data_IF_037754823890
#
_entry.id   IF_037754823890
#
_cell.length_a   1.000
_cell.length_b   1.000
_cell.length_c   1.000
_cell.angle_alpha   90.00
_cell.angle_beta   90.00
_cell.angle_gamma   90.00
#
_symmetry.space_group_name_H-M   'P 1'
#
loop_
_entity.id
_entity.type
_entity.pdbx_description
1 polymer ?
#
# COMPACT_ATOMS: atom_id res chain seq x y z
N UNK A 1 13.59 8.41 13.75
CA UNK A 1 14.59 7.94 14.29
C UNK A 1 14.45 7.36 15.57
N UNK A 2 13.30 8.08 16.57
CA UNK A 2 12.67 7.44 17.59
C UNK A 2 12.03 6.17 17.21
N UNK A 3 11.06 6.57 16.08
CA UNK A 3 9.86 5.03 16.02
C UNK A 3 11.23 4.51 15.48
N UNK A 4 11.81 4.32 14.72
CA UNK A 4 13.15 3.11 14.47
C UNK A 4 14.03 2.87 15.49
N UNK A 5 14.62 3.07 16.79
CA UNK A 5 14.32 2.58 17.56
C UNK A 5 13.60 1.56 18.87
N UNK A 6 11.97 2.31 18.00
CA UNK A 6 11.40 1.49 19.07
C UNK A 6 10.89 -0.09 17.75
N UNK A 7 11.94 -0.04 17.16
CA UNK A 7 11.40 -1.36 16.02
C UNK A 7 10.25 -1.10 15.14
N UNK A 8 10.03 0.01 14.56
CA UNK A 8 9.21 -0.07 13.67
C UNK A 8 9.52 -0.71 12.10
N UNK A 9 8.53 -1.15 11.42
CA UNK A 9 9.82 -2.07 10.02
C UNK A 9 9.46 -0.52 9.09
N UNK A 10 8.85 0.32 8.92
CA UNK A 10 8.55 1.33 7.77
C UNK A 10 7.28 2.38 8.50
N UNK A 11 7.78 3.46 7.29
CA UNK A 11 6.96 4.58 7.35
C UNK A 11 6.22 4.78 6.20
N UNK A 12 4.89 5.71 6.51
CA UNK A 12 4.33 6.09 5.30
C UNK A 12 3.96 7.68 5.43
N UNK A 13 4.14 8.00 4.61
CA UNK A 13 3.38 9.57 4.09
C UNK A 13 2.52 10.24 3.41
N UNK A 14 2.50 11.16 3.50
CA UNK A 14 1.12 11.63 2.91
C UNK A 14 1.73 12.37 1.68
N UNK A 15 2.78 13.14 1.38
CA UNK A 15 3.96 13.53 0.45
C UNK A 15 5.21 13.14 0.25
N UNK A 16 5.50 13.92 -0.49
CA UNK A 16 7.05 12.86 -1.12
C UNK A 16 8.10 14.25 -0.51
N UNK A 17 7.65 15.28 0.04
CA UNK A 17 8.66 16.54 0.52
C UNK A 17 9.05 15.90 1.95
N UNK A 18 7.98 15.51 2.85
CA UNK A 18 7.97 14.43 3.98
C UNK A 18 9.13 13.80 3.64
N UNK A 19 8.92 12.67 3.14
CA UNK A 19 9.88 11.27 2.87
C UNK A 19 10.88 11.87 2.70
N UNK A 20 11.28 12.64 1.54
CA UNK A 20 12.77 13.36 1.45
C UNK A 20 12.96 14.05 2.67
N UNK A 21 12.48 14.92 3.71
CA UNK A 21 13.23 15.30 4.63
C UNK A 21 13.23 14.09 5.84
N UNK A 22 12.64 12.74 5.55
CA UNK A 22 13.39 11.97 6.36
C UNK A 22 14.00 11.49 5.98
N UNK A 23 14.40 11.03 4.91
CA UNK A 23 15.68 10.54 3.87
C UNK A 23 17.03 11.14 4.37
N UNK A 24 16.70 13.04 4.69
CA UNK A 24 17.71 13.86 5.06
C UNK A 24 17.93 13.93 6.14
N UNK A 25 17.19 13.40 7.08
CA UNK A 25 17.69 13.32 8.90
C UNK A 25 18.11 11.67 8.85
N UNK A 26 18.17 10.92 7.93
CA UNK A 26 19.54 9.74 7.48
C UNK A 26 18.67 8.61 8.07
N UNK A 27 17.23 8.52 7.87
CA UNK A 27 15.96 7.17 8.29
C UNK A 27 16.08 6.27 7.10
N UNK A 28 16.73 5.00 6.97
CA UNK A 28 16.73 4.43 5.99
C UNK A 28 16.11 3.68 5.81
N UNK A 29 14.94 3.30 6.59
CA UNK A 29 13.50 2.63 6.78
C UNK A 29 12.90 2.48 5.25
N UNK A 30 12.03 1.71 5.63
CA UNK A 30 10.97 1.62 4.06
C UNK A 30 10.03 2.83 4.34
N UNK A 31 10.21 3.73 3.07
CA UNK A 31 8.96 4.95 3.43
C UNK A 31 7.94 5.04 1.90
N UNK A 32 6.49 4.48 2.69
CA UNK A 32 5.68 4.50 2.24
C UNK A 32 4.78 5.68 1.36
N UNK A 33 4.51 5.92 -0.34
CA UNK A 33 4.04 7.59 -0.41
C UNK A 33 2.87 6.92 -0.57
N UNK A 34 1.61 7.52 0.04
CA UNK A 34 0.22 7.35 0.07
C UNK A 34 0.19 8.24 -1.24
N UNK A 35 -1.29 8.04 -1.95
CA UNK A 35 -1.46 8.33 -3.27
C UNK A 35 -1.65 9.70 -3.36
N UNK A 36 -0.46 10.53 -3.39
CA UNK A 36 -0.32 11.67 -4.26
C UNK A 36 0.95 12.02 -4.37
N UNK A 37 1.43 11.36 -5.37
CA UNK A 37 2.82 11.05 -6.13
C UNK A 37 2.63 10.67 -7.22
N UNK A 38 3.26 11.74 -8.15
CA UNK A 38 2.31 11.01 -9.90
C UNK A 38 4.00 10.59 -10.44
N UNK A 39 3.88 9.76 -11.76
CA UNK A 39 4.93 9.21 -12.17
C UNK A 39 6.12 10.10 -13.24
N UNK A 40 5.80 11.31 -12.99
CA UNK A 40 6.63 12.27 -13.38
C UNK A 40 7.91 12.61 -12.15
N UNK A 41 7.92 11.72 -10.96
CA UNK A 41 8.63 12.26 -9.91
C UNK A 41 9.35 10.61 -9.85
N UNK A 42 9.31 9.83 -10.71
CA UNK A 42 9.79 8.51 -10.80
C UNK A 42 11.54 8.30 -10.52
N UNK A 43 12.38 9.22 -10.88
CA UNK A 43 13.61 9.79 -10.47
C UNK A 43 13.80 9.81 -9.18
N UNK A 44 12.98 10.92 -8.88
CA UNK A 44 13.32 11.46 -7.35
C UNK A 44 12.98 9.93 -6.45
N UNK A 45 11.34 9.19 -6.48
CA UNK A 45 11.34 8.53 -6.35
C UNK A 45 11.92 7.10 -5.93
N UNK A 46 12.87 6.60 -7.14
CA UNK A 46 13.57 5.96 -7.10
C UNK A 46 15.08 6.07 -6.74
N UNK A 47 16.06 7.23 -6.81
CA UNK A 47 16.86 7.59 -6.10
C UNK A 47 17.05 7.70 -4.36
N UNK A 48 15.68 7.90 -3.73
CA UNK A 48 15.49 8.41 -2.46
C UNK A 48 15.02 7.05 -1.91
N UNK A 49 14.61 6.03 -2.92
CA UNK A 49 14.24 4.59 -2.21
C UNK A 49 13.00 4.66 -1.80
N UNK A 50 12.04 5.47 -1.85
CA UNK A 50 10.99 5.47 -1.76
C UNK A 50 9.44 4.26 -2.58
N UNK A 51 8.65 4.18 -2.44
CA UNK A 51 7.73 3.35 -2.30
C UNK A 51 6.38 3.97 -2.76
N UNK A 52 6.18 4.28 -3.82
CA UNK A 52 4.64 5.12 -4.23
C UNK A 52 3.48 3.72 -4.17
N UNK A 53 2.27 4.61 -3.98
CA UNK A 53 1.21 3.90 -4.12
C UNK A 53 0.96 3.77 -5.45
N UNK A 54 0.06 2.69 -5.83
CA UNK A 54 -0.01 2.04 -7.16
C UNK A 54 -1.88 2.20 -6.76
N UNK A 55 -2.64 2.67 -7.82
CA UNK A 55 -4.30 2.44 -7.97
C UNK A 55 -5.08 1.29 -9.05
N UNK A 56 -3.56 2.42 -10.07
CA UNK A 56 -4.65 1.64 -11.09
C UNK A 56 -4.01 0.68 -12.06
N UNK A 57 -4.02 -0.17 -13.31
CA UNK A 57 -2.69 -0.36 -14.22
C UNK A 57 -2.64 0.05 -15.03
N UNK A 58 -3.16 1.66 -15.56
CA UNK A 58 -3.07 2.68 -16.40
C UNK A 58 -1.55 3.06 -15.55
N UNK A 59 -1.93 3.18 -13.97
CA UNK A 59 -0.73 4.33 -13.32
C UNK A 59 -0.11 3.36 -13.12
N UNK A 60 -0.10 1.97 -13.05
CA UNK A 60 1.18 0.99 -12.61
C UNK A 60 2.13 0.90 -13.97
N UNK A 61 1.37 1.00 -15.04
CA UNK A 61 2.13 1.11 -16.18
C UNK A 61 2.87 2.65 -16.83
N UNK A 62 2.14 3.38 -16.23
CA UNK A 62 2.71 4.78 -16.51
C UNK A 62 4.41 4.87 -15.14
N UNK A 63 3.90 4.38 -14.24
CA UNK A 63 5.48 4.47 -13.36
C UNK A 63 6.48 2.77 -14.01
N UNK A 64 6.16 1.84 -14.36
CA UNK A 64 6.79 1.11 -15.35
C UNK A 64 7.76 2.16 -16.43
N UNK A 65 6.87 2.98 -17.44
CA UNK A 65 7.51 4.12 -18.69
C UNK A 65 8.08 5.25 -18.09
N UNK A 66 8.01 5.45 -16.60
CA UNK A 66 8.79 6.86 -16.20
C UNK A 66 10.29 6.57 -15.44
N UNK A 67 9.97 5.34 -15.26
CA UNK A 67 11.12 4.43 -14.26
C UNK A 67 12.41 4.13 -14.75
N UNK A 68 13.97 4.63 -14.96
CA UNK A 68 14.99 3.50 -15.74
C UNK A 68 15.46 2.48 -14.76
N UNK A 69 14.72 1.94 -13.54
CA UNK A 69 15.22 0.97 -12.99
C UNK A 69 14.11 0.60 -12.21
N UNK A 70 14.55 -0.76 -11.65
CA UNK A 70 13.45 -1.12 -10.69
C UNK A 70 12.38 -0.83 -9.85
N UNK A 71 11.32 -0.42 -9.88
CA UNK A 71 11.05 0.61 -8.68
C UNK A 71 9.71 -0.43 -7.85
N UNK A 72 9.84 -0.10 -6.88
CA UNK A 72 9.02 -0.97 -6.16
C UNK A 72 7.84 -0.19 -5.74
N UNK A 73 6.77 -1.45 -5.91
CA UNK A 73 5.20 -0.08 -5.51
C UNK A 73 4.61 -0.69 -4.78
N UNK A 74 3.64 -0.26 -4.36
CA UNK A 74 2.34 -0.69 -3.11
C UNK A 74 1.20 -0.40 -3.41
N UNK A 75 0.27 -1.40 -4.09
CA UNK A 75 -0.98 -1.66 -4.73
C UNK A 75 -1.55 -1.04 -3.42
N UNK A 76 -2.67 -0.12 -3.36
CA UNK A 76 -3.89 0.24 -2.66
C UNK A 76 -5.24 -0.27 -2.95
N UNK A 77 -6.28 -1.05 -2.11
CA UNK A 77 -6.75 -1.44 -1.82
C UNK A 77 -8.27 -0.84 -1.83
N UNK A 78 -9.42 -0.82 -1.97
CA UNK A 78 -10.48 -0.21 -1.78
C UNK A 78 -11.84 -1.14 -1.14
N UNK A 79 -11.65 -1.33 -0.03
CA UNK A 79 -12.34 -2.40 0.22
C UNK A 79 -14.15 -1.85 0.41
N UNK A 80 -14.53 -0.54 0.33
CA UNK A 80 -15.24 -0.11 0.79
C UNK A 80 -15.49 1.67 1.83
N UNK A 81 -13.66 2.03 1.98
CA UNK A 81 -13.76 3.49 2.33
C UNK A 81 -14.17 4.20 1.13
N UNK A 82 -14.06 3.69 -0.05
CA UNK A 82 -14.35 4.93 -1.20
C UNK A 82 -13.18 5.98 -1.19
N UNK A 83 -12.09 5.99 -0.88
CA UNK A 83 -11.13 7.20 -0.71
C UNK A 83 -9.79 6.36 -1.17
N UNK A 84 -10.04 6.62 -2.49
CA UNK A 84 -9.04 6.31 -3.78
C UNK A 84 -8.60 4.79 -3.16
N UNK A 85 -8.01 4.06 -4.57
CA UNK A 85 -7.32 2.49 -4.49
C UNK A 85 -7.90 1.87 -5.38
N UNK A 86 -7.24 0.32 -5.61
CA UNK A 86 -8.53 -0.34 -6.55
C UNK A 86 -9.51 -1.17 -6.42
N UNK A 87 -10.59 -1.04 -7.03
CA UNK A 87 -11.77 -1.99 -6.45
C UNK A 87 -11.22 -3.61 -6.18
N UNK A 88 -11.68 -4.62 -5.53
CA UNK A 88 -11.52 -5.87 -5.45
C UNK A 88 -11.60 -6.62 -6.36
N UNK A 89 -12.39 -6.29 -7.59
CA UNK A 89 -12.77 -7.39 -8.76
C UNK A 89 -11.44 -6.78 -10.29
N UNK A 90 -11.30 -5.81 -10.07
CA UNK A 90 -9.84 -5.03 -10.39
C UNK A 90 -8.20 -5.04 -10.04
N UNK A 91 -8.20 -5.66 -8.61
CA UNK A 91 -6.84 -6.00 -7.72
C UNK A 91 -6.32 -6.59 -8.55
N UNK A 92 -6.97 -8.28 -8.28
CA UNK A 92 -5.60 -9.44 -9.16
C UNK A 92 -5.68 -8.94 -10.12
N UNK A 93 -6.46 -8.56 -11.09
CA UNK A 93 -5.49 -7.70 -12.25
C UNK A 93 -4.33 -6.73 -12.36
N UNK A 94 -4.61 -5.95 -11.46
CA UNK A 94 -2.99 -5.00 -11.06
C UNK A 94 -2.09 -5.63 -10.40
N UNK A 95 -1.95 -6.48 -9.81
CA UNK A 95 -1.18 -7.29 -8.57
C UNK A 95 -0.58 -8.07 -9.99
N UNK A 96 -1.33 -8.66 -10.93
CA UNK A 96 -0.80 -9.55 -12.30
C UNK A 96 0.65 -8.09 -13.22
N UNK A 97 -0.22 -7.52 -13.15
CA UNK A 97 0.25 -6.11 -14.09
C UNK A 97 1.41 -5.65 -13.50
N UNK A 98 1.83 -5.47 -12.57
CA UNK A 98 3.09 -5.13 -11.64
C UNK A 98 3.82 -6.94 -11.78
N UNK A 99 3.67 -7.65 -11.13
CA UNK A 99 4.30 -8.93 -11.12
C UNK A 99 4.84 -9.29 -12.15
N UNK A 100 4.20 -8.91 -13.33
CA UNK A 100 4.62 -9.72 -14.80
C UNK A 100 5.78 -8.25 -15.59
N UNK A 101 5.83 -7.12 -15.09
CA UNK A 101 6.83 -5.92 -15.47
C UNK A 101 7.59 -6.01 -14.89
N UNK A 102 8.92 -6.41 -15.76
CA UNK A 102 10.45 -6.20 -15.25
C UNK A 102 11.09 -5.00 -14.45
N UNK A 103 10.11 -3.66 -14.56
CA UNK A 103 10.30 -2.92 -14.23
C UNK A 103 9.73 -2.06 -12.60
N UNK A 104 8.11 -2.82 -12.35
CA UNK A 104 8.07 -3.43 -10.76
C UNK A 104 8.22 -4.37 -9.90
N UNK A 105 8.33 -3.98 -8.42
CA UNK A 105 8.36 -5.14 -7.65
C UNK A 105 7.41 -4.47 -6.80
N UNK A 106 6.55 -6.30 -6.62
CA UNK A 106 5.36 -5.50 -5.49
C UNK A 106 6.33 -5.86 -4.14
N UNK A 107 6.00 -4.75 -3.20
CA UNK A 107 6.61 -4.77 -1.82
C UNK A 107 5.43 -4.96 -1.02
N UNK A 108 3.85 -5.33 -1.32
CA UNK A 108 2.93 -5.89 -0.92
C UNK A 108 1.75 -5.02 -1.14
N UNK A 109 0.53 -5.40 -0.49
CA UNK A 109 -0.85 -4.89 -0.47
C UNK A 109 -1.30 -3.88 0.73
N UNK A 110 -1.87 -2.75 0.72
CA UNK A 110 -3.10 -1.90 1.72
C UNK A 110 -3.63 -1.76 1.54
N UNK A 111 -4.95 -1.72 2.39
CA UNK A 111 -5.99 -1.15 2.52
C UNK A 111 -6.37 0.01 3.72
N UNK A 112 -7.37 0.79 3.58
CA UNK A 112 -7.46 1.50 4.99
C UNK A 112 -9.13 1.48 5.32
N UNK A 113 -9.43 0.76 6.49
CA UNK A 113 -10.97 0.40 7.20
C UNK A 113 -11.72 1.78 7.09
N UNK A 114 -12.64 2.12 7.27
CA UNK A 114 -13.66 2.98 7.83
C UNK A 114 -13.56 2.42 9.21
N UNK A 115 -13.37 3.80 9.74
CA UNK A 115 -13.21 3.38 11.43
C UNK A 115 -14.57 3.01 12.18
N UNK A 116 -15.01 2.75 12.95
CA UNK A 116 -15.91 2.60 14.13
C UNK A 116 -16.92 3.52 13.97
N UNK A 117 -17.99 3.75 13.71
CA UNK A 117 -19.22 4.42 13.48
C UNK A 117 -20.07 3.69 14.17
N UNK A 118 -20.36 4.05 15.24
CA UNK A 118 -21.55 3.62 16.45
C UNK A 118 -22.87 3.72 15.74
N UNK A 119 -23.38 4.69 15.00
CA UNK A 119 -24.24 4.24 14.19
C UNK A 119 -24.47 3.19 13.15
N UNK A 120 -23.43 2.32 12.33
CA UNK A 120 -23.44 1.62 11.51
C UNK A 120 -22.30 0.45 12.11
N UNK A 121 -21.68 -0.04 12.89
CA UNK A 121 -20.95 -0.33 14.36
C UNK A 121 -20.27 -1.33 13.39
N UNK A 122 -19.53 -2.70 14.09
CA UNK A 122 -18.73 -2.77 13.48
C UNK A 122 -18.61 -3.98 12.75
N UNK A 123 -19.57 -4.06 12.12
CA UNK A 123 -20.14 -4.86 11.17
C UNK A 123 -19.84 -4.76 9.81
N UNK A 124 -19.57 -3.35 9.38
CA UNK A 124 -18.82 -2.36 8.22
C UNK A 124 -17.33 -2.62 8.42
N UNK A 125 -16.30 -2.75 9.37
CA UNK A 125 -14.82 -2.86 9.73
C UNK A 125 -14.92 -4.73 9.33
N UNK A 126 -15.82 -5.38 9.78
CA UNK A 126 -15.75 -7.20 8.82
C UNK A 126 -15.71 -7.40 7.80
N UNK A 127 -16.80 -6.86 7.26
CA UNK A 127 -17.07 -6.96 6.20
C UNK A 127 -15.94 -6.43 4.89
N UNK A 128 -15.30 -5.13 5.19
CA UNK A 128 -14.25 -4.62 4.70
C UNK A 128 -13.05 -5.44 4.85
N UNK A 129 -12.60 -6.15 5.83
CA UNK A 129 -11.83 -6.82 6.41
C UNK A 129 -11.80 -8.34 5.67
N UNK A 130 -13.03 -9.10 5.84
CA UNK A 130 -13.49 -10.12 4.57
C UNK A 130 -13.07 -9.82 3.08
N UNK A 131 -13.78 -8.93 2.67
CA UNK A 131 -13.27 -8.53 1.49
C UNK A 131 -11.62 -8.15 1.08
N UNK A 132 -11.14 -7.67 2.09
CA UNK A 132 -9.45 -8.09 1.92
C UNK A 132 -8.99 -8.71 2.07
N UNK A 133 -9.15 -9.83 2.72
CA UNK A 133 -9.04 -11.43 2.84
C UNK A 133 -9.22 -11.75 1.93
N UNK A 134 -10.73 -12.01 1.40
CA UNK A 134 -10.70 -13.24 0.33
C UNK A 134 -10.03 -12.51 -1.10
N UNK A 135 -9.24 -11.26 -1.22
CA UNK A 135 -8.77 -10.85 -1.80
C UNK A 135 -7.09 -11.36 -1.99
N UNK A 136 -6.52 -11.79 -0.84
CA UNK A 136 -5.44 -12.16 -0.53
C UNK A 136 -5.38 -13.53 -0.51
N UNK A 137 -6.16 -14.20 0.10
CA UNK A 137 -6.84 -15.78 -0.93
C UNK A 137 -6.67 -16.16 -2.46
N UNK A 138 -7.24 -15.01 -3.11
CA UNK A 138 -7.57 -15.01 -4.36
C UNK A 138 -6.35 -15.01 -5.16
N UNK A 139 -5.29 -14.34 -4.73
CA UNK A 139 -3.86 -13.89 -5.07
C UNK A 139 -2.91 -14.99 -4.76
N UNK A 140 -3.09 -15.13 -3.65
CA UNK A 140 -2.30 -16.72 -3.16
C UNK A 140 -2.80 -18.22 -4.03
N UNK A 141 -3.82 -18.30 -4.31
CA UNK A 141 -4.57 -19.08 -5.51
C UNK A 141 -3.63 -19.17 -6.76
N UNK A 142 -3.33 -18.01 -7.43
CA UNK A 142 -2.66 -17.82 -8.39
C UNK A 142 -1.05 -17.78 -8.13
N UNK A 143 -0.43 -18.07 -6.90
CA UNK A 143 0.80 -18.19 -6.60
C UNK A 143 1.88 -17.15 -7.00
N UNK A 144 0.93 -16.11 -6.36
CA UNK A 144 1.55 -14.76 -6.47
C UNK A 144 1.87 -14.43 -4.66
N UNK A 145 2.83 -14.33 -4.36
CA UNK A 145 3.37 -13.97 -2.99
C UNK A 145 3.73 -12.30 -2.53
N UNK A 146 3.10 -12.03 -1.99
CA UNK A 146 2.46 -11.15 -1.28
C UNK A 146 3.02 -10.36 0.07
N UNK A 147 4.81 -9.70 0.23
CA UNK A 147 5.52 -9.94 1.44
C UNK A 147 4.84 -9.30 2.17
N UNK A 148 3.88 -7.94 2.20
CA UNK A 148 3.77 -7.32 3.45
C UNK A 148 1.77 -6.73 2.80
N UNK A 149 1.53 -7.04 3.92
CA UNK A 149 -0.08 -6.94 4.23
C UNK A 149 -0.50 -5.83 5.34
N UNK A 150 -1.21 -4.65 4.93
CA UNK A 150 -1.71 -3.62 5.55
C UNK A 150 -2.69 -3.67 5.62
N UNK A 151 -3.71 -3.82 6.76
CA UNK A 151 -5.19 -3.20 6.90
C UNK A 151 -5.25 -2.75 8.11
N UNK A 152 -5.94 -1.97 8.26
CA UNK A 152 -7.06 -0.94 9.09
C UNK A 152 -5.87 -0.36 9.78
N UNK A 153 -7.11 1.14 10.07
CA UNK A 153 -6.72 2.07 10.79
C UNK A 153 -6.54 1.63 12.39
N UNK A 154 -6.09 2.79 13.19
CA UNK A 154 -5.88 2.92 14.75
C UNK A 154 -7.15 2.59 15.63
N UNK A 155 -8.18 2.90 14.83
CA UNK A 155 -9.03 2.64 15.80
C UNK A 155 -9.79 1.19 15.11
N UNK A 156 -9.83 0.74 14.07
CA UNK A 156 -9.97 -0.75 13.98
C UNK A 156 -8.64 -1.46 14.57
N UNK A 157 -7.93 -1.26 14.86
CA UNK A 157 -6.38 -2.23 15.47
C UNK A 157 -6.97 -2.01 17.36
N UNK A 158 -7.02 -1.17 17.46
CA UNK A 158 -7.07 -1.36 18.67
C UNK A 158 -8.39 -2.15 19.37
N UNK A 159 -9.48 -2.35 18.77
CA UNK A 159 -10.87 -2.82 18.55
C UNK A 159 -11.05 -4.13 18.14
N UNK A 160 -10.35 -4.34 17.06
CA UNK A 160 -10.44 -5.54 16.11
C UNK A 160 -8.95 -6.08 15.88
N UNK A 161 -8.00 -6.49 17.08
CA UNK A 161 -6.49 -6.90 17.05
C UNK A 161 -6.74 -7.77 16.06
N UNK A 162 -7.32 -8.55 15.90
CA UNK A 162 -7.39 -9.76 14.63
C UNK A 162 -7.51 -9.30 13.17
N UNK A 163 -7.72 -7.85 13.28
CA UNK A 163 -7.43 -7.41 11.60
C UNK A 163 -6.39 -7.22 11.04
N UNK A 164 -5.69 -7.24 12.19
CA UNK A 164 -3.91 -6.90 11.90
C UNK A 164 -2.94 -7.86 10.98
N UNK A 165 -2.51 -7.94 10.01
CA UNK A 165 -2.49 -9.12 9.20
C UNK A 165 -0.88 -9.24 8.96
N UNK A 166 -0.21 -8.46 9.91
CA UNK A 166 1.49 -8.38 9.97
C UNK A 166 1.76 -8.36 11.25
#
# INVERSE_FOLDING_TARGET
RSLEKEGTDGLAVGNINDALAIRKAGVELPILLYPNCLPETASVVSENRLTPTVSSEQEAQAWAQATQRPLTVFPKIDVGLLRGGVLPDKAVSLIKAITENKLLRLAGIYTHFHGYDPATGSDYARLQFERFHSLLEEVHRIDIDVPVRIAAGSLVVLQFPEMDLN
#
